data_IF_951365755649
#
_entry.id   IF_951365755649
#
_cell.length_a   1.000
_cell.length_b   1.000
_cell.length_c   1.000
_cell.angle_alpha   90.00
_cell.angle_beta   90.00
_cell.angle_gamma   90.00
#
_symmetry.space_group_name_H-M   'P 1'
#
loop_
_entity.id
_entity.type
_entity.pdbx_description
1 polymer ?
#
# COMPACT_ATOMS: atom_id res chain seq x y z
N UNK A 1 2.37 4.60 8.79
CA UNK A 1 3.73 5.24 9.28
C UNK A 1 4.29 4.74 7.68
N UNK A 2 5.16 5.76 7.29
CA UNK A 2 6.34 6.01 6.47
C UNK A 2 7.67 6.41 6.79
N UNK A 3 8.34 5.59 5.72
CA UNK A 3 10.01 5.61 5.71
C UNK A 3 10.64 4.50 7.00
N UNK A 4 10.10 3.81 7.32
CA UNK A 4 11.03 3.20 7.95
C UNK A 4 9.53 1.88 8.94
N UNK A 5 10.05 1.32 9.61
CA UNK A 5 9.65 0.29 10.53
C UNK A 5 8.84 1.28 11.82
N UNK A 6 7.86 0.63 12.54
CA UNK A 6 7.71 1.38 13.93
C UNK A 6 8.89 2.06 14.69
N UNK A 7 9.24 3.16 15.30
CA UNK A 7 10.30 3.11 15.85
C UNK A 7 10.76 4.14 15.21
N UNK A 8 11.47 3.57 13.96
CA UNK A 8 12.47 4.37 12.59
C UNK A 8 11.52 5.25 12.08
N UNK A 9 10.38 4.90 11.31
CA UNK A 9 9.15 6.00 10.37
C UNK A 9 8.80 6.76 11.08
N UNK A 10 7.97 7.34 10.49
CA UNK A 10 7.13 8.55 10.91
C UNK A 10 5.93 8.50 10.90
N UNK A 11 4.92 9.26 10.96
CA UNK A 11 3.90 8.91 11.21
C UNK A 11 3.08 9.94 9.63
N UNK A 12 2.35 9.80 8.80
CA UNK A 12 2.11 10.34 7.80
C UNK A 12 1.28 11.20 7.57
N UNK A 13 1.65 12.74 6.50
CA UNK A 13 1.36 13.34 7.34
C UNK A 13 -0.48 13.57 6.71
N UNK A 14 -0.91 14.33 7.62
CA UNK A 14 -2.54 14.60 7.57
C UNK A 14 -2.41 14.96 6.36
N UNK A 15 -1.95 16.55 6.10
CA UNK A 15 -2.15 16.96 4.89
C UNK A 15 -1.73 15.99 3.63
N UNK A 16 -0.70 14.98 3.53
CA UNK A 16 -1.11 14.39 2.67
C UNK A 16 -2.23 13.70 2.23
N UNK A 17 -2.59 12.69 3.56
CA UNK A 17 -4.08 12.13 2.96
C UNK A 17 -4.99 13.05 3.03
N UNK A 18 -5.02 14.25 3.35
CA UNK A 18 -6.01 14.74 3.02
C UNK A 18 -6.32 15.12 1.50
N UNK A 19 -5.13 15.00 0.66
CA UNK A 19 -4.85 15.22 -0.73
C UNK A 19 -5.07 13.88 -1.89
N UNK A 20 -4.68 13.41 -1.23
CA UNK A 20 -5.07 11.54 -1.83
C UNK A 20 -6.68 11.88 -1.92
N UNK A 21 -7.41 11.68 -0.67
CA UNK A 21 -8.81 11.91 -0.36
C UNK A 21 -9.75 13.29 -1.30
N UNK A 22 -8.63 14.72 -1.42
CA UNK A 22 -9.06 15.24 -2.38
C UNK A 22 -8.90 14.80 -3.91
N UNK A 23 -8.37 14.20 -4.19
CA UNK A 23 -7.77 13.86 -5.54
C UNK A 23 -8.70 12.62 -6.28
N UNK A 24 -9.17 12.01 -5.07
CA UNK A 24 -10.23 11.11 -5.18
C UNK A 24 -11.53 11.53 -5.64
N UNK A 25 -11.98 12.78 -5.10
CA UNK A 25 -13.40 13.42 -4.62
C UNK A 25 -13.32 14.20 -5.96
N UNK A 26 -12.17 15.18 -6.44
CA UNK A 26 -12.21 15.76 -7.60
C UNK A 26 -12.13 15.33 -9.20
N UNK A 27 -11.84 13.61 -8.94
CA UNK A 27 -11.47 12.91 -10.32
C UNK A 27 -10.21 13.18 -10.92
N UNK A 28 -9.39 13.68 -9.92
CA UNK A 28 -7.68 13.57 -10.43
C UNK A 28 -7.44 12.24 -10.78
N UNK A 29 -7.89 11.40 -9.85
CA UNK A 29 -7.63 9.88 -10.33
C UNK A 29 -7.54 9.42 -11.73
N UNK A 30 -8.73 9.88 -12.03
CA UNK A 30 -9.23 8.95 -13.07
C UNK A 30 -8.47 9.29 -14.68
N UNK A 31 -7.97 10.27 -14.52
CA UNK A 31 -6.61 10.18 -15.71
C UNK A 31 -4.82 9.53 -15.59
N UNK A 32 -5.27 9.62 -14.08
CA UNK A 32 -3.41 9.17 -13.68
C UNK A 32 -2.94 8.09 -14.25
N UNK A 33 -1.64 7.93 -14.13
CA UNK A 33 -1.10 6.69 -14.48
C UNK A 33 -0.91 5.92 -13.39
N UNK A 34 -1.30 4.75 -13.59
CA UNK A 34 -1.22 3.50 -12.65
C UNK A 34 -0.20 2.67 -12.64
N UNK A 35 0.22 2.02 -12.05
CA UNK A 35 1.10 1.24 -11.56
C UNK A 35 0.69 -0.05 -10.46
N UNK A 36 1.26 -1.31 -10.61
CA UNK A 36 0.33 -2.34 -10.01
C UNK A 36 1.66 -2.76 -9.02
N UNK A 37 1.68 -2.82 -7.07
CA UNK A 37 2.58 -2.76 -6.09
C UNK A 37 2.49 -4.32 -6.70
N UNK A 38 4.29 -4.81 -6.60
CA UNK A 38 4.66 -5.84 -6.38
C UNK A 38 4.11 -7.05 -5.62
N UNK A 39 4.08 -6.80 -5.05
CA UNK A 39 3.48 -7.32 -3.05
C UNK A 39 2.09 -7.83 -3.04
N UNK A 40 1.30 -6.52 -3.23
CA UNK A 40 -0.19 -6.74 -3.15
C UNK A 40 -0.89 -6.82 -4.35
N UNK A 41 -0.46 -6.31 -5.40
CA UNK A 41 -1.07 -6.27 -6.86
C UNK A 41 -2.30 -5.12 -6.53
N UNK A 42 -2.58 -4.57 -5.90
CA UNK A 42 -3.14 -3.48 -6.23
C UNK A 42 -2.69 -2.27 -6.87
N UNK A 43 -3.17 -1.51 -7.74
CA UNK A 43 -3.11 -0.48 -8.83
C UNK A 43 -2.67 0.89 -7.81
N UNK A 44 -1.67 1.97 -7.63
CA UNK A 44 -1.15 2.90 -7.23
C UNK A 44 -1.04 3.94 -7.88
N UNK A 45 -1.40 5.44 -7.93
CA UNK A 45 -0.88 6.45 -8.73
C UNK A 45 0.28 6.46 -9.13
N UNK A 46 1.41 6.54 -10.26
CA UNK A 46 2.52 7.07 -10.04
C UNK A 46 2.48 8.34 -9.39
N UNK A 47 1.77 9.55 -9.73
CA UNK A 47 1.98 10.46 -8.95
C UNK A 47 0.42 11.11 -9.40
N UNK A 48 0.54 11.76 -8.14
CA UNK A 48 -0.89 13.16 -8.20
C UNK A 48 -0.30 14.66 -7.41
N UNK A 49 -1.18 15.38 -8.81
CA UNK A 49 -0.33 16.58 -8.41
C UNK A 49 -0.87 17.03 -6.42
N UNK A 50 0.20 17.49 -5.92
CA UNK A 50 0.10 18.19 -4.67
C UNK A 50 0.25 17.23 -3.55
N UNK A 51 0.82 16.13 -4.04
CA UNK A 51 1.67 14.61 -3.13
C UNK A 51 2.48 14.60 -3.63
N UNK A 52 3.25 14.31 -2.72
CA UNK A 52 4.59 14.07 -2.90
C UNK A 52 4.97 12.42 -2.93
N UNK A 53 5.52 11.67 -3.82
CA UNK A 53 6.14 10.27 -4.42
C UNK A 53 5.82 9.66 -3.41
N UNK A 54 6.99 9.80 -2.21
CA UNK A 54 7.26 9.11 -0.78
C UNK A 54 6.25 8.42 -0.30
N UNK A 55 4.55 9.68 -0.35
CA UNK A 55 3.60 8.89 0.35
C UNK A 55 2.89 7.78 -0.44
N UNK A 56 2.88 7.79 -2.17
CA UNK A 56 2.81 7.07 -2.82
C UNK A 56 3.43 5.49 -3.11
N UNK A 57 4.55 6.12 -2.85
CA UNK A 57 5.41 4.72 -3.00
C UNK A 57 6.22 4.57 -1.49
N UNK A 58 5.60 4.04 -0.66
CA UNK A 58 6.11 3.95 0.86
C UNK A 58 7.93 3.11 0.47
N UNK A 59 7.96 2.57 -0.75
CA UNK A 59 9.17 1.62 -0.86
C UNK A 59 10.20 3.12 -0.80
N UNK A 60 10.12 3.62 -1.63
CA UNK A 60 10.54 5.35 -1.43
C UNK A 60 11.46 5.88 -0.64
N UNK A 61 10.28 6.53 0.31
CA UNK A 61 10.44 6.32 1.87
C UNK A 61 11.38 6.42 2.56
N UNK A 62 11.54 4.65 2.86
CA UNK A 62 12.98 3.71 3.17
C UNK A 62 14.28 4.10 2.69
N UNK A 63 15.34 4.24 3.77
CA UNK A 63 16.30 4.19 3.70
C UNK A 63 16.69 3.28 3.04
N UNK A 64 16.81 2.45 3.29
CA UNK A 64 17.06 0.46 3.33
C UNK A 64 15.61 -0.04 2.25
N UNK A 65 15.84 -0.02 0.95
CA UNK A 65 14.99 -0.87 0.32
C UNK A 65 14.79 -2.35 0.53
N UNK A 66 15.99 -3.07 0.81
CA UNK A 66 16.00 -4.39 0.79
C UNK A 66 15.07 -4.51 2.41
N UNK A 67 15.58 -3.51 3.28
CA UNK A 67 14.77 -4.08 4.73
C UNK A 67 12.93 -3.83 4.13
N UNK A 68 12.67 -2.76 3.55
CA UNK A 68 11.66 -2.44 2.93
C UNK A 68 10.85 -3.74 2.56
N UNK A 69 11.48 -4.07 1.65
CA UNK A 69 10.86 -5.68 0.58
C UNK A 69 10.58 -6.62 1.66
N UNK A 70 11.84 -6.54 2.32
CA UNK A 70 11.65 -7.46 3.49
C UNK A 70 10.70 -7.70 4.75
N UNK A 71 10.00 -6.37 4.87
CA UNK A 71 8.90 -5.99 6.11
C UNK A 71 7.75 -5.91 4.67
N UNK A 72 7.97 -5.67 3.73
CA UNK A 72 6.67 -6.11 2.80
C UNK A 72 5.98 -7.60 2.72
N UNK A 73 7.05 -8.29 2.50
CA UNK A 73 6.61 -9.85 2.35
C UNK A 73 6.56 -10.46 3.44
N UNK A 74 7.06 -9.93 4.67
CA UNK A 74 6.74 -10.57 6.03
C UNK A 74 5.24 -10.01 6.13
N UNK A 75 4.67 -8.66 5.90
CA UNK A 75 3.24 -8.56 5.88
C UNK A 75 2.36 -9.27 5.09
N UNK A 76 2.97 -9.75 3.71
CA UNK A 76 2.23 -10.56 2.76
C UNK A 76 1.84 -11.87 3.43
N UNK A 77 2.91 -12.33 4.19
CA UNK A 77 2.70 -13.69 4.70
C UNK A 77 1.68 -13.49 6.04
N UNK A 78 1.46 -12.21 6.85
CA UNK A 78 0.53 -12.23 8.08
C UNK A 78 -0.72 -12.27 7.26
N UNK A 79 -0.78 -11.27 6.57
CA UNK A 79 -2.29 -11.66 5.71
C UNK A 79 -2.49 -12.86 5.36
N UNK A 80 -1.92 -13.32 4.81
CA UNK A 80 -2.22 -14.75 4.01
C UNK A 80 -2.74 -15.59 5.36
N UNK A 81 -1.46 -15.65 6.03
CA UNK A 81 -2.00 -16.96 7.29
C UNK A 81 -3.28 -16.22 8.21
N UNK A 82 -3.41 -14.91 9.01
CA UNK A 82 -4.91 -14.33 8.92
C UNK A 82 -6.20 -14.84 8.36
N UNK A 83 -6.27 -15.12 6.49
CA UNK A 83 -7.24 -14.96 5.56
C UNK A 83 -7.37 -16.97 6.23
N UNK A 84 -6.30 -17.77 6.44
CA UNK A 84 -7.02 -19.26 6.94
C UNK A 84 -7.96 -19.11 7.94
N UNK A 85 -8.46 -18.15 8.42
CA UNK A 85 -9.32 -18.54 9.31
C UNK A 85 -10.83 -18.36 9.04
N UNK A 86 -10.83 -17.38 7.86
CA UNK A 86 -11.58 -17.09 6.74
C UNK A 86 -12.08 -18.32 5.54
N UNK A 87 -11.41 -19.15 5.23
CA UNK A 87 -11.30 -19.91 4.38
C UNK A 87 -12.07 -21.28 4.52
N UNK A 88 -13.39 -21.61 4.44
CA UNK A 88 -14.10 -23.09 5.01
C UNK A 88 -15.83 -22.49 4.45
N UNK A 89 -16.42 -23.78 5.00
CA UNK A 89 -17.15 -23.71 4.78
C UNK A 89 -18.37 -22.33 5.44
N UNK A 90 -19.39 -22.10 4.31
CA UNK A 90 -19.63 -20.47 4.57
C UNK A 90 -18.75 -19.59 4.39
N UNK A 91 -17.97 -19.63 3.98
CA UNK A 91 -17.33 -18.17 3.99
C UNK A 91 -17.15 -18.23 2.07
N UNK A 92 -17.51 -17.14 1.95
CA UNK A 92 -16.64 -16.64 0.07
C UNK A 92 -15.50 -16.49 0.68
N UNK A 93 -14.86 -17.53 -0.45
CA UNK A 93 -12.98 -17.05 -0.51
C UNK A 93 -12.62 -15.70 -1.31
N UNK A 94 -12.15 -15.26 -0.89
CA UNK A 94 -11.38 -13.74 -0.94
C UNK A 94 -9.94 -13.80 -0.81
N UNK A 95 -9.07 -14.71 -1.08
CA UNK A 95 -7.83 -15.47 -1.10
C UNK A 95 -7.63 -14.84 -2.60
N UNK A 96 -8.31 -14.75 -3.86
CA UNK A 96 -7.40 -14.37 -4.64
C UNK A 96 -7.17 -12.60 -4.88
N UNK A 97 -7.79 -12.32 -4.11
CA UNK A 97 -7.57 -10.92 -3.62
C UNK A 97 -6.79 -10.26 -2.71
N UNK A 98 -5.61 -11.43 -2.21
CA UNK A 98 -4.45 -11.11 -1.33
C UNK A 98 -3.73 -10.68 -2.05
N UNK A 99 -2.45 -10.96 -1.14
CA UNK A 99 -0.89 -10.39 -1.77
C UNK A 99 -0.38 -11.73 -2.58
N UNK A 100 -0.09 -11.30 -3.84
CA UNK A 100 1.14 -11.82 -5.27
C UNK A 100 1.92 -12.62 -4.78
N UNK A 101 2.83 -12.57 -3.73
CA UNK A 101 4.06 -13.54 -3.14
C UNK A 101 3.56 -14.38 -2.14
#
# INVERSE_FOLDING_TARGET
WTGGSYGTGSRMSIKATRACVSSILDGSTDDAEWEVDPVFGFEVPKALAGIPSEVLHPRESWEDKDAYDAQAVKLAGMFKDNFKKYTGPGFTDYTMGGPTI
#
